data_IF_106647377664
#
_entry.id   IF_106647377664
#
_cell.length_a   1.000
_cell.length_b   1.000
_cell.length_c   1.000
_cell.angle_alpha   90.00
_cell.angle_beta   90.00
_cell.angle_gamma   90.00
#
_symmetry.space_group_name_H-M   'P 1'
#
loop_
_entity.id
_entity.type
_entity.pdbx_description
1 polymer ?
#
# COMPACT_ATOMS: atom_id res chain seq x y z
N UNK A 1 3.78 2.24 -18.50
CA UNK A 1 3.52 3.23 -17.52
C UNK A 1 4.56 2.88 -16.57
N UNK A 2 5.10 3.54 -15.64
CA UNK A 2 6.43 3.44 -14.60
C UNK A 2 5.76 3.39 -13.41
N UNK A 3 6.63 2.91 -12.00
CA UNK A 3 5.75 3.07 -11.03
C UNK A 3 5.65 4.73 -10.67
N UNK A 4 6.43 5.53 -10.43
CA UNK A 4 6.06 7.10 -10.83
C UNK A 4 5.36 7.74 -11.06
N UNK A 5 4.73 7.13 -11.85
CA UNK A 5 3.64 7.43 -12.51
C UNK A 5 2.13 7.06 -12.25
N UNK A 6 2.24 5.73 -11.63
CA UNK A 6 1.11 5.05 -10.90
C UNK A 6 0.93 5.71 -9.37
N UNK A 7 2.10 6.24 -8.92
CA UNK A 7 1.64 6.72 -7.92
C UNK A 7 1.17 7.96 -7.42
N UNK A 8 1.35 8.81 -8.86
CA UNK A 8 0.85 9.96 -8.77
C UNK A 8 -0.34 10.25 -8.95
N UNK A 9 -1.02 9.18 -9.60
CA UNK A 9 -2.18 9.02 -10.60
C UNK A 9 -2.93 8.35 -9.36
N UNK A 10 -2.54 7.43 -8.61
CA UNK A 10 -3.33 6.37 -7.85
C UNK A 10 -3.22 6.74 -6.01
N UNK A 11 -1.97 6.91 -5.60
CA UNK A 11 -1.72 7.20 -3.86
C UNK A 11 -1.80 8.57 -3.94
N UNK A 12 -0.65 9.50 -4.71
CA UNK A 12 -0.47 10.71 -4.53
C UNK A 12 -1.57 11.79 -5.02
N UNK A 13 -3.41 11.23 -4.61
CA UNK A 13 -3.94 12.67 -5.09
C UNK A 13 -4.39 12.91 -3.77
N UNK A 14 -5.26 13.88 -3.92
CA UNK A 14 -6.01 14.69 -2.77
C UNK A 14 -7.13 13.91 -2.10
N UNK A 15 -7.67 13.00 -3.11
CA UNK A 15 -8.78 12.36 -2.32
C UNK A 15 -8.42 10.97 -1.66
N UNK A 16 -7.64 10.73 -1.66
CA UNK A 16 -6.64 9.24 -1.05
C UNK A 16 -5.95 9.69 0.11
N UNK A 17 -4.78 11.22 -0.30
CA UNK A 17 -4.70 11.62 0.75
C UNK A 17 -5.93 11.91 1.87
N UNK A 18 -6.65 11.94 1.53
CA UNK A 18 -7.96 12.73 2.38
C UNK A 18 -8.50 11.85 3.51
N UNK A 19 -8.63 10.61 2.71
CA UNK A 19 -8.73 9.05 3.07
C UNK A 19 -7.68 8.62 4.10
N UNK A 20 -6.85 8.81 3.80
CA UNK A 20 -5.81 8.37 4.58
C UNK A 20 -5.63 8.83 5.87
N UNK A 21 -5.54 10.39 5.79
CA UNK A 21 -5.81 11.22 7.19
C UNK A 21 -7.08 10.93 7.94
N UNK A 22 -8.04 10.91 7.16
CA UNK A 22 -9.40 11.09 7.62
C UNK A 22 -9.52 9.59 8.88
N UNK A 23 -8.55 8.34 8.23
CA UNK A 23 -8.73 6.94 8.53
C UNK A 23 -7.23 6.93 9.31
N UNK A 24 -6.88 7.87 9.92
CA UNK A 24 -5.28 7.83 10.15
C UNK A 24 -4.25 6.72 10.04
N UNK A 25 -4.68 6.55 8.59
CA UNK A 25 -4.22 4.93 7.98
C UNK A 25 -2.39 5.76 8.06
N UNK A 26 -1.54 4.61 8.33
CA UNK A 26 -0.15 4.63 8.45
C UNK A 26 0.18 4.17 7.48
N UNK A 27 0.94 5.45 6.56
CA UNK A 27 1.80 4.98 5.18
C UNK A 27 3.47 4.82 5.71
N UNK A 28 3.76 3.58 4.55
CA UNK A 28 5.02 3.30 4.61
C UNK A 28 5.58 3.39 2.93
N UNK A 29 6.92 3.43 2.91
CA UNK A 29 7.39 3.44 1.59
C UNK A 29 8.99 2.19 1.94
N UNK A 30 8.09 1.06 0.95
CA UNK A 30 9.60 0.35 0.90
C UNK A 30 10.15 0.79 -0.50
N UNK A 31 11.62 1.34 -0.80
CA UNK A 31 11.89 2.28 -1.45
C UNK A 31 12.58 0.67 -2.11
N UNK A 32 13.11 0.42 -3.24
CA UNK A 32 13.57 -0.66 -4.06
C UNK A 32 14.21 0.59 -5.54
N UNK A 33 14.77 1.26 -5.50
CA UNK A 33 15.70 2.61 -6.02
C UNK A 33 17.01 1.44 -6.62
N UNK A 34 17.35 1.48 -5.35
CA UNK A 34 18.67 0.72 -5.18
C UNK A 34 18.91 -1.43 -4.70
N UNK A 35 19.94 -1.28 -4.40
CA UNK A 35 20.19 -3.06 -3.96
C UNK A 35 19.26 -2.57 -2.64
N UNK A 36 18.25 -3.42 -2.48
CA UNK A 36 17.42 -3.38 -0.71
C UNK A 36 16.99 -5.13 -0.80
N UNK A 37 18.00 -5.74 -0.37
CA UNK A 37 17.58 -7.12 -0.14
C UNK A 37 16.56 -7.64 1.02
N UNK A 38 16.62 -6.66 2.26
CA UNK A 38 15.01 -6.65 2.83
C UNK A 38 14.08 -6.23 2.26
N UNK A 39 13.85 -5.35 0.96
CA UNK A 39 12.80 -5.28 0.36
C UNK A 39 12.70 -6.22 -0.32
N UNK A 40 13.55 -7.34 -1.09
CA UNK A 40 13.41 -8.68 -1.73
C UNK A 40 12.98 -9.30 -0.75
N UNK A 41 13.14 -9.73 0.45
CA UNK A 41 12.74 -10.92 1.42
C UNK A 41 11.29 -10.60 1.50
N UNK A 42 11.24 -9.74 2.10
CA UNK A 42 9.81 -9.17 2.41
C UNK A 42 8.75 -9.02 1.24
N UNK A 43 9.12 -9.07 -0.12
CA UNK A 43 8.04 -9.21 -1.59
C UNK A 43 7.81 -10.84 -1.20
N UNK A 44 8.75 -11.68 -0.91
CA UNK A 44 8.61 -13.04 -1.12
C UNK A 44 8.02 -13.55 -0.49
N UNK A 45 7.96 -13.11 0.85
CA UNK A 45 7.09 -13.62 2.38
C UNK A 45 5.52 -13.07 2.09
N UNK A 46 5.36 -12.10 1.16
CA UNK A 46 3.98 -11.34 1.15
C UNK A 46 3.92 -12.05 -0.26
N UNK A 47 4.19 -13.10 -1.15
CA UNK A 47 4.08 -13.67 -2.25
C UNK A 47 4.57 -12.92 -3.62
N UNK A 48 5.24 -12.56 -3.51
CA UNK A 48 5.58 -11.82 -4.91
C UNK A 48 6.88 -12.49 -4.88
N UNK A 49 7.03 -13.61 -5.53
CA UNK A 49 8.55 -14.38 -5.61
C UNK A 49 9.04 -13.50 -6.74
N UNK A 50 8.57 -12.86 -7.84
CA UNK A 50 9.09 -11.86 -8.62
C UNK A 50 10.09 -10.70 -8.56
N UNK A 51 9.45 -10.25 -6.92
CA UNK A 51 10.12 -8.71 -6.45
C UNK A 51 9.99 -8.04 -7.41
N UNK A 52 8.79 -7.93 -8.18
CA UNK A 52 8.35 -7.04 -8.92
C UNK A 52 7.48 -5.81 -8.60
N UNK A 53 7.73 -4.78 -8.81
CA UNK A 53 7.10 -3.28 -8.45
C UNK A 53 6.57 -2.56 -9.90
N UNK A 54 5.42 -2.22 -9.34
CA UNK A 54 4.67 -1.64 -7.89
C UNK A 54 4.12 -2.62 -7.51
N UNK A 55 3.96 -2.52 -5.85
CA UNK A 55 3.54 -3.45 -4.98
C UNK A 55 3.11 -2.98 -3.96
N UNK A 56 1.60 -3.18 -3.92
CA UNK A 56 0.68 -2.03 -3.15
C UNK A 56 0.27 -3.31 -1.79
N UNK A 57 -0.09 -2.51 -0.23
CA UNK A 57 -0.05 -3.81 0.77
C UNK A 57 -1.30 -2.97 1.50
N UNK A 58 -2.32 -3.17 1.85
CA UNK A 58 -3.21 -2.28 2.93
C UNK A 58 -3.44 -3.77 3.92
N UNK A 59 -3.19 -3.33 5.56
CA UNK A 59 -3.26 -4.06 6.61
C UNK A 59 -4.26 -3.38 7.45
N UNK A 60 -5.38 -4.48 7.34
CA UNK A 60 -6.73 -4.17 8.02
C UNK A 60 -6.96 -3.61 9.27
N UNK A 61 -7.39 -2.90 9.46
CA UNK A 61 -7.25 -2.75 11.46
C UNK A 61 -8.07 -3.69 12.30
N UNK A 62 -8.28 -4.57 11.82
CA UNK A 62 -9.73 -5.60 12.18
C UNK A 62 -8.60 -6.99 12.60
N UNK A 63 -7.57 -6.80 11.87
CA UNK A 63 -6.62 -8.11 11.65
C UNK A 63 -6.62 -9.29 10.64
N UNK A 64 -8.07 -8.64 9.68
CA UNK A 64 -8.22 -9.76 8.94
C UNK A 64 -6.70 -9.36 7.66
N UNK A 65 -6.66 -10.37 6.64
CA UNK A 65 -5.65 -10.84 5.50
C UNK A 65 -5.38 -9.46 4.93
N UNK A 66 -4.29 -9.17 4.94
CA UNK A 66 -3.67 -7.81 4.03
C UNK A 66 -4.17 -8.22 2.93
N UNK A 67 -4.39 -6.94 2.15
CA UNK A 67 -4.51 -6.62 0.76
C UNK A 67 -3.20 -6.36 0.05
N UNK A 68 -3.52 -7.46 -0.75
CA UNK A 68 -2.46 -7.82 -1.62
C UNK A 68 -2.21 -6.89 -3.39
N UNK A 69 -1.72 -6.12 -3.68
CA UNK A 69 -1.93 -5.38 -4.66
C UNK A 69 -0.59 -5.51 -5.76
N UNK A 70 -0.85 -6.50 -6.65
CA UNK A 70 0.09 -6.55 -7.80
C UNK A 70 -0.07 -6.04 -8.68
N UNK A 71 1.55 -5.54 -9.27
CA UNK A 71 1.35 -4.27 -10.35
C UNK A 71 0.86 -3.01 -10.36
N UNK A 72 1.17 -2.29 -11.55
CA UNK A 72 -0.03 -0.67 -11.63
C UNK A 72 -1.33 -0.96 -10.75
N UNK A 73 -1.74 -0.11 -9.76
CA UNK A 73 -2.90 0.09 -9.26
C UNK A 73 -3.70 1.60 -9.47
N UNK A 74 -5.41 1.69 -9.58
CA UNK A 74 -5.92 2.37 -9.85
C UNK A 74 -6.30 2.85 -8.54
N UNK A 75 -6.82 4.26 -8.76
CA UNK A 75 -7.29 5.66 -7.46
C UNK A 75 -8.71 4.53 -6.50
N UNK A 76 -9.32 4.62 -7.92
CA UNK A 76 -10.55 3.50 -7.57
C UNK A 76 -10.65 2.38 -6.65
N UNK A 77 -9.67 1.30 -6.64
CA UNK A 77 -9.18 0.37 -6.48
C UNK A 77 -8.90 0.63 -5.13
N UNK A 78 -8.01 1.63 -5.01
CA UNK A 78 -6.88 2.21 -3.90
C UNK A 78 -8.24 2.32 -2.38
N UNK A 79 -8.73 3.36 -3.04
CA UNK A 79 -9.93 3.92 -2.30
C UNK A 79 -10.96 2.98 -1.91
N UNK A 80 -11.78 1.94 -2.38
CA UNK A 80 -12.18 0.22 -2.02
C UNK A 80 -11.42 0.15 -0.98
N UNK A 81 -10.41 -0.52 -1.28
CA UNK A 81 -9.99 -1.30 -0.42
C UNK A 81 -9.60 -0.38 0.83
N UNK A 82 -9.04 0.84 1.16
CA UNK A 82 -8.59 1.57 2.63
C UNK A 82 -10.38 1.49 2.72
N UNK A 83 -11.37 2.04 2.73
CA UNK A 83 -12.64 1.75 2.53
C UNK A 83 -13.37 0.81 3.70
N UNK A 84 -12.67 -0.64 3.03
CA UNK A 84 -12.84 -1.63 3.16
C UNK A 84 -12.33 -2.16 4.75
N UNK A 85 -10.70 -1.44 4.67
CA UNK A 85 -9.86 -1.84 6.00
C UNK A 85 -10.31 -1.03 6.91
N UNK A 86 -11.29 -0.19 7.07
CA UNK A 86 -11.82 1.06 8.00
C UNK A 86 -9.82 2.00 8.45
N UNK A 87 -10.46 2.70 9.31
CA UNK A 87 -9.88 3.33 9.88
C UNK A 87 -9.23 2.39 11.11
N UNK A 88 -7.58 3.04 11.35
CA UNK A 88 -6.39 2.87 11.94
C UNK A 88 -7.17 2.80 13.65
N UNK A 89 -6.95 1.74 14.06
CA UNK A 89 -7.01 1.81 15.41
C UNK A 89 -6.02 2.41 16.48
N UNK A 90 -6.37 3.40 17.39
CA UNK A 90 -5.77 4.14 18.64
C UNK A 90 -4.76 3.10 18.81
N UNK A 91 -3.48 3.08 19.13
CA UNK A 91 -2.16 2.43 19.80
C UNK A 91 -2.65 2.82 20.67
N UNK A 92 -3.29 1.72 21.81
CA UNK A 92 -3.45 1.84 23.00
C UNK A 92 -2.35 1.34 23.78
N UNK A 93 -1.81 2.40 24.42
CA UNK A 93 -0.64 2.24 24.92
C UNK A 93 -0.39 1.82 26.20
#
# INVERSE_FOLDING_TARGET
>A
MTCKTNEAVALNTAKTNSLVEQNGVIVMRADKTENAPDVDQLLIELGNDSRSIPYLIIYPADGSDPVKMPGPVSQTRVLRELEKAGPSKPRSG
#
